data_IF_609508305707
#
_entry.id   IF_609508305707
#
_cell.length_a   1.000
_cell.length_b   1.000
_cell.length_c   1.000
_cell.angle_alpha   90.00
_cell.angle_beta   90.00
_cell.angle_gamma   90.00
#
_symmetry.space_group_name_H-M   'P 1'
#
loop_
_entity.id
_entity.type
_entity.pdbx_description
1 polymer ?
#
# COMPACT_ATOMS: atom_id res chain seq x y z
N UNK A 1 -1.84 -17.24 9.05
CA UNK A 1 -1.24 -15.98 8.83
C UNK A 1 -0.84 -15.68 10.21
N UNK A 2 0.35 -14.95 10.39
CA UNK A 2 0.69 -13.79 11.57
C UNK A 2 0.11 -12.43 11.60
N UNK A 3 -0.07 -12.13 12.29
CA UNK A 3 -0.64 -10.52 12.55
C UNK A 3 0.34 -9.93 13.53
N UNK A 4 1.48 -9.08 13.08
CA UNK A 4 2.33 -8.30 13.81
C UNK A 4 2.57 -6.85 13.27
N UNK A 5 2.85 -6.39 14.88
CA UNK A 5 2.70 -4.82 15.00
C UNK A 5 3.67 -4.16 15.00
N UNK A 6 4.70 -4.85 15.14
CA UNK A 6 5.95 -3.94 15.57
C UNK A 6 6.91 -3.69 14.50
N UNK A 7 8.09 -3.23 13.83
CA UNK A 7 8.95 -3.57 13.18
C UNK A 7 10.00 -4.77 13.60
N UNK A 8 10.28 -4.96 14.42
CA UNK A 8 11.86 -5.88 15.37
C UNK A 8 10.81 -7.34 15.12
N UNK A 9 9.81 -7.49 15.57
CA UNK A 9 8.86 -8.80 15.65
C UNK A 9 8.93 -9.04 13.92
N UNK A 10 8.21 -8.38 13.16
CA UNK A 10 8.17 -8.59 11.86
C UNK A 10 10.07 -8.80 10.87
N UNK A 11 10.73 -8.04 11.27
CA UNK A 11 12.37 -8.59 10.91
C UNK A 11 12.54 -9.73 11.37
N UNK A 12 12.42 -10.05 13.05
CA UNK A 12 12.62 -11.25 13.36
C UNK A 12 11.49 -12.67 12.53
N UNK A 13 10.22 -12.77 12.68
CA UNK A 13 9.57 -13.45 11.85
C UNK A 13 9.94 -13.49 9.88
N UNK A 14 10.69 -12.94 9.49
CA UNK A 14 10.76 -12.92 7.99
C UNK A 14 12.65 -13.74 8.38
N UNK A 15 13.09 -14.71 8.41
CA UNK A 15 14.06 -15.52 7.81
C UNK A 15 14.46 -15.51 6.34
N UNK A 16 15.59 -15.22 6.14
CA UNK A 16 16.67 -14.67 4.87
C UNK A 16 16.12 -16.36 4.15
N UNK A 17 15.51 -17.36 4.54
CA UNK A 17 15.62 -18.64 3.94
C UNK A 17 14.18 -18.53 2.99
N UNK A 18 13.47 -18.16 3.47
CA UNK A 18 12.27 -18.11 3.25
C UNK A 18 11.62 -16.97 1.72
N UNK A 19 12.88 -17.43 0.95
CA UNK A 19 12.28 -16.68 -0.55
C UNK A 19 11.99 -17.17 -1.74
N UNK A 20 11.31 -16.59 -2.49
CA UNK A 20 11.18 -15.56 -2.47
C UNK A 20 10.23 -14.77 -2.05
N UNK A 21 10.48 -13.53 -1.04
CA UNK A 21 9.20 -12.99 -0.68
C UNK A 21 8.77 -11.81 -1.08
N UNK A 22 7.07 -11.71 -1.23
CA UNK A 22 6.50 -10.63 -1.86
C UNK A 22 6.02 -9.93 -0.85
N UNK A 23 5.66 -8.39 -1.14
CA UNK A 23 5.45 -7.52 -0.25
C UNK A 23 4.04 -7.24 -1.31
N UNK A 24 2.71 -6.70 -0.59
CA UNK A 24 1.27 -5.88 -0.82
C UNK A 24 1.66 -4.94 -0.15
N UNK A 25 1.96 -3.45 -0.18
CA UNK A 25 0.95 -2.37 0.77
C UNK A 25 -0.07 -2.49 0.23
N UNK A 26 -0.61 -2.09 1.39
CA UNK A 26 -2.06 -1.37 1.66
C UNK A 26 -2.49 -0.61 2.93
N UNK A 27 -3.59 -0.06 2.70
CA UNK A 27 -4.32 0.62 4.07
C UNK A 27 -5.51 0.00 4.69
N UNK A 28 -5.76 -0.82 4.02
CA UNK A 28 -6.82 -2.13 4.49
C UNK A 28 -8.31 -1.57 3.81
N UNK A 29 -8.76 -1.76 4.28
CA UNK A 29 -10.64 -1.64 3.50
C UNK A 29 -10.61 -2.50 2.43
N UNK A 30 -10.20 -4.02 2.37
CA UNK A 30 -9.62 -4.89 1.10
C UNK A 30 -10.70 -4.67 0.40
N UNK A 31 -10.56 -4.84 -0.89
CA UNK A 31 -11.41 -5.02 -1.99
C UNK A 31 -10.72 -5.80 -2.86
N UNK A 32 -11.84 -6.81 -3.88
CA UNK A 32 -11.32 -7.35 -4.97
C UNK A 32 -10.08 -7.10 -6.01
N UNK A 33 -10.20 -5.53 -5.72
CA UNK A 33 -8.67 -4.71 -6.41
C UNK A 33 -7.24 -5.42 -5.68
N UNK A 34 -7.39 -5.12 -4.42
CA UNK A 34 -6.45 -5.28 -3.71
C UNK A 34 -5.76 -7.07 -3.61
N UNK A 35 -7.41 -7.65 -3.60
CA UNK A 35 -6.85 -8.95 -3.38
C UNK A 35 -6.23 -9.89 -4.55
N UNK A 36 -6.47 -9.13 -6.26
CA UNK A 36 -5.74 -9.56 -7.46
C UNK A 36 -4.26 -9.27 -6.96
N UNK A 37 -3.68 -8.23 -6.49
CA UNK A 37 -2.63 -8.36 -6.29
C UNK A 37 -2.34 -8.96 -5.37
N UNK A 38 -2.42 -9.63 -3.91
CA UNK A 38 -2.61 -10.43 -3.46
C UNK A 38 -2.36 -11.83 -3.84
N UNK A 39 -3.21 -12.39 -4.58
CA UNK A 39 -3.40 -13.09 -5.60
C UNK A 39 -1.94 -13.59 -6.70
N UNK A 40 -2.06 -12.81 -7.16
CA UNK A 40 -0.60 -12.44 -8.13
C UNK A 40 0.95 -12.50 -7.45
N UNK A 41 0.75 -11.63 -6.16
CA UNK A 41 1.75 -12.02 -5.34
C UNK A 41 2.21 -13.35 -4.56
N UNK A 42 1.03 -14.58 -3.98
CA UNK A 42 1.06 -15.62 -3.62
C UNK A 42 1.43 -16.88 -4.79
N UNK A 43 0.86 -16.26 -5.76
CA UNK A 43 1.43 -17.27 -7.17
C UNK A 43 3.36 -17.33 -7.18
N UNK A 44 3.62 -15.95 -7.00
CA UNK A 44 5.10 -15.65 -7.62
C UNK A 44 6.48 -15.34 -5.89
N UNK A 45 5.89 -15.86 -5.09
CA UNK A 45 6.20 -15.79 -3.85
C UNK A 45 6.42 -17.02 -2.57
N UNK A 46 7.87 -17.45 -2.36
CA UNK A 46 7.99 -18.60 -1.20
C UNK A 46 6.64 -18.05 0.07
N UNK A 47 7.02 -17.21 0.21
CA UNK A 47 6.41 -16.33 2.02
C UNK A 47 5.80 -14.62 0.81
N UNK A 48 4.15 -14.56 1.47
CA UNK A 48 3.83 -13.47 1.18
C UNK A 48 3.52 -12.86 2.24
N UNK A 49 3.81 -11.20 2.42
CA UNK A 49 3.71 -10.70 3.32
C UNK A 49 2.75 -9.37 3.16
N UNK A 50 1.62 -8.86 3.45
CA UNK A 50 0.63 -7.68 3.22
C UNK A 50 1.12 -6.82 4.58
N UNK A 51 0.56 -5.32 3.85
CA UNK A 51 1.04 -4.55 5.16
C UNK A 51 -0.57 -3.64 5.19
N UNK A 52 -0.77 -3.54 6.27
CA UNK A 52 -2.09 -2.94 6.72
C UNK A 52 -1.77 -1.87 7.51
N UNK A 53 -1.77 -0.46 6.69
CA UNK A 53 -1.17 1.11 7.61
C UNK A 53 -2.26 2.36 7.00
N UNK A 54 -3.10 3.13 7.34
CA UNK A 54 -3.47 4.00 7.25
C UNK A 54 -2.32 4.70 7.55
N UNK A 55 -1.36 5.54 6.53
CA UNK A 55 -0.50 6.37 6.83
C UNK A 55 -0.93 8.02 6.98
N UNK A 56 -0.95 8.53 8.12
CA UNK A 56 -1.29 9.74 8.31
C UNK A 56 -0.26 10.83 7.79
N UNK A 57 0.87 10.45 7.04
CA UNK A 57 1.17 11.61 6.45
C UNK A 57 1.13 11.80 4.67
N UNK A 58 0.39 10.69 4.48
CA UNK A 58 -0.05 11.39 2.85
C UNK A 58 -1.68 11.71 2.72
N UNK A 59 -2.21 12.59 4.18
CA UNK A 59 -3.49 13.04 3.73
C UNK A 59 -3.08 14.51 4.26
N UNK A 60 -3.75 15.61 3.60
CA UNK A 60 -4.15 16.47 3.81
C UNK A 60 -5.11 16.69 4.82
N UNK A 61 -4.61 18.01 5.25
CA UNK A 61 -5.49 18.65 6.38
C UNK A 61 -7.24 18.38 6.12
N UNK A 62 -7.51 18.68 5.01
CA UNK A 62 -8.78 18.35 4.76
C UNK A 62 -9.38 17.26 4.03
N UNK A 63 -8.84 16.69 3.93
CA UNK A 63 -8.84 14.82 3.65
C UNK A 63 -9.29 13.60 4.69
N UNK A 64 -9.50 12.44 4.22
CA UNK A 64 -10.63 11.81 4.76
C UNK A 64 -10.00 10.93 5.70
N UNK A 65 -8.84 10.82 6.21
CA UNK A 65 -8.00 10.06 6.68
C UNK A 65 -8.58 9.92 8.10
N UNK A 66 -9.48 10.74 8.82
CA UNK A 66 -10.48 10.42 10.43
C UNK A 66 -11.42 9.16 9.60
N UNK A 67 -11.92 9.35 8.96
CA UNK A 67 -13.34 8.61 8.18
C UNK A 67 -12.71 7.57 7.08
N UNK A 68 -11.72 7.27 6.91
CA UNK A 68 -10.77 6.57 6.11
C UNK A 68 -11.63 4.91 6.49
N UNK A 69 -12.10 4.24 5.79
CA UNK A 69 -12.67 2.73 6.44
C UNK A 69 -11.87 1.85 6.91
N UNK A 70 -11.83 1.04 8.15
CA UNK A 70 -11.40 0.14 8.57
C UNK A 70 -11.76 -0.65 9.33
N UNK A 71 -11.52 -1.82 9.07
CA UNK A 71 -11.98 -3.16 9.46
C UNK A 71 -11.56 -4.18 9.87
N UNK A 72 -10.50 -4.22 10.39
CA UNK A 72 -9.08 -4.91 10.42
C UNK A 72 -9.93 -6.74 10.82
N UNK A 73 -10.76 -6.95 10.48
CA UNK A 73 -11.46 -8.34 11.24
C UNK A 73 -11.84 -8.92 9.86
N UNK A 74 -12.15 -8.07 8.78
CA UNK A 74 -12.61 -8.33 7.89
C UNK A 74 -11.11 -8.18 6.58
N UNK A 75 -10.55 -7.97 6.63
CA UNK A 75 -8.83 -7.78 6.04
C UNK A 75 -8.23 -8.76 6.28
N UNK A 76 -8.07 -9.35 7.82
CA UNK A 76 -7.65 -10.54 8.02
C UNK A 76 -8.16 -11.60 7.35
N UNK A 77 -9.30 -11.75 7.76
CA UNK A 77 -9.84 -12.90 7.27
C UNK A 77 -10.37 -13.31 5.65
N UNK A 78 -9.93 -11.91 4.72
CA UNK A 78 -9.99 -11.88 3.38
C UNK A 78 -8.15 -12.27 3.26
N UNK A 79 -7.19 -11.83 4.01
CA UNK A 79 -5.62 -12.21 3.38
C UNK A 79 -5.61 -13.56 4.11
N UNK A 80 -6.01 -14.23 5.37
CA UNK A 80 -6.00 -15.55 5.81
C UNK A 80 -6.70 -16.43 4.48
N UNK A 81 -7.66 -16.57 4.53
CA UNK A 81 -8.11 -17.40 2.82
C UNK A 81 -7.32 -17.06 2.15
N UNK A 82 -6.42 -16.08 1.50
CA UNK A 82 -5.55 -15.69 0.46
C UNK A 82 -4.49 -16.61 0.60
N UNK A 83 -4.19 -16.71 1.71
CA UNK A 83 -3.35 -17.72 2.02
C UNK A 83 -1.71 -17.13 2.34
N UNK A 84 -2.04 -15.55 2.99
CA UNK A 84 -0.85 -14.92 2.92
C UNK A 84 -0.38 -15.23 4.83
N UNK A 85 0.97 -15.55 4.68
CA UNK A 85 2.01 -15.86 5.29
C UNK A 85 1.74 -14.50 6.65
N UNK A 86 2.07 -13.17 6.74
CA UNK A 86 2.42 -12.26 7.22
C UNK A 86 1.82 -11.32 6.88
N UNK A 87 1.61 -10.45 8.38
CA UNK A 87 0.61 -9.11 7.80
C UNK A 87 1.29 -8.71 9.03
N UNK A 88 1.90 -7.04 8.59
CA UNK A 88 2.17 -6.32 9.06
C UNK A 88 1.09 -4.64 9.30
N UNK A 89 0.53 -4.72 10.93
CA UNK A 89 -0.43 -4.04 10.84
C UNK A 89 0.10 -2.68 11.25
N UNK A 90 1.22 -1.92 11.49
CA UNK A 90 1.50 -1.16 12.74
C UNK A 90 1.44 -0.31 13.15
N UNK A 91 1.36 0.79 14.48
CA UNK A 91 0.56 1.60 14.37
C UNK A 91 0.79 3.05 14.56
N UNK A 92 0.82 4.02 14.77
CA UNK A 92 1.07 5.21 13.38
C UNK A 92 2.56 5.53 14.55
N UNK A 93 2.54 5.41 15.96
CA UNK A 93 3.77 5.86 16.74
C UNK A 93 4.92 4.43 16.48
N UNK A 94 4.33 3.30 16.12
CA UNK A 94 5.52 2.61 15.39
C UNK A 94 6.24 3.12 14.63
N UNK A 95 5.34 3.39 12.81
CA UNK A 95 5.95 3.88 11.82
C UNK A 95 6.57 5.64 12.02
N UNK A 96 5.79 6.26 12.84
CA UNK A 96 6.35 7.79 13.39
C UNK A 96 6.67 7.85 14.81
N UNK A 97 7.42 7.29 15.30
CA UNK A 97 7.99 7.66 16.83
C UNK A 97 7.99 9.06 16.91
N UNK A 98 8.16 9.82 17.95
CA UNK A 98 8.26 11.18 18.56
C UNK A 98 9.87 11.09 18.18
N UNK A 99 9.63 12.37 17.75
CA UNK A 99 10.89 13.19 16.72
C UNK A 99 11.67 12.45 15.43
N UNK A 100 10.31 11.86 14.95
CA UNK A 100 10.52 11.45 13.40
C UNK A 100 10.36 12.54 12.41
N UNK A 101 11.25 12.88 11.64
CA UNK A 101 11.88 14.05 11.34
C UNK A 101 12.32 13.65 9.64
N UNK A 102 12.34 12.81 9.08
CA UNK A 102 12.68 12.16 8.24
C UNK A 102 12.23 12.34 7.08
N UNK A 103 12.05 12.61 5.66
CA UNK A 103 11.02 12.66 4.56
C UNK A 103 12.07 12.09 3.23
N UNK A 104 10.97 11.54 2.46
CA UNK A 104 11.67 10.83 1.00
C UNK A 104 11.01 11.80 0.24
N UNK A 105 11.26 12.53 -0.79
CA UNK A 105 11.03 13.49 -2.14
C UNK A 105 11.48 12.75 -3.02
N UNK A 106 10.53 12.74 -4.11
CA UNK A 106 11.29 12.12 -5.96
C UNK A 106 11.17 13.59 -6.50
N UNK A 107 11.20 14.52 -6.02
CA UNK A 107 10.96 16.08 -6.94
C UNK A 107 10.03 16.19 -7.68
N UNK A 108 10.21 16.69 -8.84
CA UNK A 108 8.73 16.88 -10.04
C UNK A 108 7.75 15.92 -10.26
N UNK A 109 8.82 14.41 -9.53
CA UNK A 109 7.49 13.74 -9.65
C UNK A 109 6.23 13.91 -8.84
N UNK A 110 6.44 14.44 -7.89
CA UNK A 110 5.48 14.81 -6.24
C UNK A 110 4.41 16.21 -6.72
N UNK A 111 4.82 16.70 -8.11
CA UNK A 111 3.90 17.67 -7.77
C UNK A 111 3.40 18.10 -9.25
N UNK A 112 3.31 17.04 -10.00
CA UNK A 112 2.35 17.62 -11.17
C UNK A 112 0.94 16.49 -11.07
N UNK A 113 0.41 16.40 -11.70
CA UNK A 113 -1.36 15.06 -11.78
C UNK A 113 -1.77 15.61 -10.48
N UNK A 114 -1.98 14.48 -9.74
CA UNK A 114 -2.31 14.18 -8.69
C UNK A 114 -1.61 15.26 -7.42
N UNK A 115 -0.25 15.06 -7.31
CA UNK A 115 0.50 15.72 -6.84
C UNK A 115 0.41 17.48 -6.76
N UNK A 116 0.15 17.59 -8.11
CA UNK A 116 -0.43 19.00 -7.99
C UNK A 116 -1.95 19.17 -7.19
N UNK A 117 -2.91 18.63 -7.30
CA UNK A 117 -4.06 18.81 -6.99
C UNK A 117 -3.75 18.53 -5.27
N UNK A 118 -2.98 17.86 -4.52
CA UNK A 118 -2.67 17.55 -3.39
C UNK A 118 -0.93 17.56 -2.75
N UNK A 119 -0.96 18.69 -2.61
CA UNK A 119 0.28 19.25 -2.21
C UNK A 119 1.03 18.31 -1.18
N UNK A 120 2.08 17.68 -1.20
CA UNK A 120 2.44 16.73 -0.20
C UNK A 120 2.30 15.42 0.20
N UNK A 121 1.13 15.05 -0.56
CA UNK A 121 0.68 13.50 -0.74
C UNK A 121 1.88 12.02 -1.07
N UNK A 122 2.42 12.94 -1.93
CA UNK A 122 3.35 11.79 -2.72
C UNK A 122 4.93 11.76 -2.08
N UNK A 123 5.09 12.80 -1.22
CA UNK A 123 6.00 13.16 0.38
C UNK A 123 5.92 11.63 1.19
N UNK A 124 4.63 11.84 1.39
CA UNK A 124 4.12 11.37 2.45
C UNK A 124 4.05 9.86 1.86
N UNK A 125 3.76 9.68 0.28
CA UNK A 125 3.61 7.87 -0.13
C UNK A 125 4.96 7.47 0.02
N UNK A 126 6.14 8.45 -0.51
CA UNK A 126 7.24 8.20 -0.76
C UNK A 126 7.81 7.33 0.48
N UNK A 127 7.23 8.17 1.53
CA UNK A 127 8.03 8.17 2.65
C UNK A 127 7.85 6.84 3.34
N UNK A 128 6.50 6.49 3.81
CA UNK A 128 5.94 5.36 4.18
C UNK A 128 6.75 4.12 3.35
N UNK A 129 6.17 3.77 1.80
CA UNK A 129 7.24 2.51 0.83
C UNK A 129 8.42 2.88 1.41
N UNK A 130 9.43 3.40 1.22
CA UNK A 130 10.40 3.93 2.05
C UNK A 130 10.90 2.93 2.83
N UNK A 131 9.91 2.90 3.97
CA UNK A 131 9.96 2.45 5.40
C UNK A 131 10.09 1.11 5.17
N UNK A 132 8.26 0.93 4.46
CA UNK A 132 8.16 -0.45 4.51
C UNK A 132 8.93 -1.52 3.38
N UNK A 133 9.36 -0.73 2.61
CA UNK A 133 10.41 -1.55 1.62
C UNK A 133 11.74 -2.06 2.49
N UNK A 134 12.08 -1.13 3.32
CA UNK A 134 13.50 -1.14 4.18
C UNK A 134 13.16 -2.14 5.32
N UNK A 135 11.79 -2.32 5.75
CA UNK A 135 11.70 -3.08 7.19
C UNK A 135 11.56 -4.68 6.63
N UNK A 136 10.79 -4.61 5.35
CA UNK A 136 10.29 -5.68 4.87
C UNK A 136 11.38 -6.36 3.86
N UNK A 137 11.95 -5.78 3.50
CA UNK A 137 12.82 -6.07 2.11
C UNK A 137 12.72 -7.09 1.55
N UNK A 138 11.78 -7.02 0.74
CA UNK A 138 10.93 -8.23 -0.05
C UNK A 138 11.84 -7.76 -1.45
N UNK A 139 11.98 -9.42 -2.14
CA UNK A 139 12.01 -9.18 -3.47
C UNK A 139 11.26 -8.62 -4.57
N UNK A 140 9.91 -9.08 -4.67
CA UNK A 140 9.00 -8.40 -5.42
C UNK A 140 8.31 -7.36 -4.33
N UNK A 141 7.54 -6.44 -4.59
CA UNK A 141 6.95 -5.63 -4.45
C UNK A 141 5.62 -5.12 -5.67
N UNK A 142 3.91 -5.50 -5.15
CA UNK A 142 3.48 -5.27 -6.03
C UNK A 142 2.52 -4.16 -5.48
N UNK A 143 1.84 -3.15 -6.78
CA UNK A 143 1.41 -2.22 -6.61
C UNK A 143 0.18 -2.18 -7.99
N UNK A 144 -1.05 -1.22 -7.57
CA UNK A 144 -2.20 -1.30 -8.63
C UNK A 144 -2.03 -0.57 -9.28
N UNK A 145 -2.03 -0.61 -11.06
CA UNK A 145 -1.88 0.51 -11.91
C UNK A 145 -2.75 1.56 -11.51
N UNK A 146 -3.91 1.38 -10.79
CA UNK A 146 -5.10 2.84 -10.82
C UNK A 146 -4.57 3.75 -10.52
N UNK A 147 -3.54 3.61 -9.50
CA UNK A 147 -2.50 4.92 -8.90
C UNK A 147 -1.29 4.73 -9.87
N UNK A 148 -1.73 4.91 -10.99
CA UNK A 148 -0.35 4.90 -11.86
C UNK A 148 0.94 5.95 -11.42
N UNK A 149 0.49 7.29 -11.00
CA UNK A 149 2.02 8.46 -10.55
C UNK A 149 2.38 7.79 -9.51
N UNK A 150 2.00 7.18 -8.44
CA UNK A 150 2.53 6.44 -7.30
C UNK A 150 3.19 5.18 -7.53
N UNK A 151 2.96 4.64 -8.58
CA UNK A 151 3.24 3.76 -9.29
C UNK A 151 4.83 4.18 -9.74
N UNK A 152 4.83 5.29 -10.79
CA UNK A 152 6.09 6.06 -11.29
C UNK A 152 7.09 6.42 -9.95
N UNK A 153 6.30 7.10 -9.02
CA UNK A 153 6.99 7.86 -7.67
C UNK A 153 7.66 6.68 -7.18
N UNK A 154 7.28 5.22 -6.51
CA UNK A 154 7.85 4.03 -5.76
C UNK A 154 8.93 3.51 -6.76
N UNK A 155 8.77 3.52 -8.14
CA UNK A 155 9.98 2.74 -9.25
C UNK A 155 10.98 3.78 -9.45
N UNK A 156 10.48 5.13 -8.96
CA UNK A 156 11.92 6.59 -8.58
C UNK A 156 12.40 6.10 -7.70
N UNK A 157 11.84 6.19 -6.57
CA UNK A 157 12.65 6.13 -5.08
C UNK A 157 13.17 4.48 -4.63
N UNK A 158 12.55 3.81 -5.70
CA UNK A 158 13.46 1.98 -5.55
C UNK A 158 14.86 2.38 -6.26
N UNK A 159 14.80 2.51 -7.00
CA UNK A 159 15.95 3.14 -8.03
C UNK A 159 17.08 4.08 -7.08
N UNK A 160 16.52 4.97 -7.24
CA UNK A 160 17.30 5.67 -6.26
C UNK A 160 18.38 5.53 -5.24
N UNK A 161 17.24 5.26 -4.05
CA UNK A 161 17.67 4.74 -3.11
C UNK A 161 18.29 3.29 -2.86
N UNK A 162 18.57 2.45 -3.53
CA UNK A 162 19.29 1.26 -4.23
C UNK A 162 18.00 0.11 -3.16
N UNK A 163 17.00 0.35 -3.13
CA UNK A 163 16.25 -0.63 -2.05
C UNK A 163 16.35 -2.24 -2.67
N UNK A 164 16.39 -2.56 -3.99
CA UNK A 164 16.50 -3.77 -4.25
C UNK A 164 15.48 -4.42 -4.99
N UNK A 165 14.27 -3.95 -4.19
CA UNK A 165 12.96 -4.73 -4.92
C UNK A 165 12.52 -4.75 -6.14
N UNK A 166 12.41 -5.88 -6.69
CA UNK A 166 11.37 -5.59 -8.42
C UNK A 166 9.69 -4.87 -7.58
N UNK A 167 9.54 -4.18 -8.76
CA UNK A 167 8.56 -3.34 -8.51
C UNK A 167 7.42 -3.83 -9.44
N UNK A 168 6.57 -4.69 -9.47
CA UNK A 168 5.48 -4.83 -10.37
C UNK A 168 4.06 -3.98 -10.46
N UNK A 169 3.78 -3.54 -11.19
CA UNK A 169 2.55 -3.00 -11.44
C UNK A 169 1.54 -3.59 -12.39
N UNK A 170 0.68 -4.17 -10.96
CA UNK A 170 -0.64 -5.00 -11.51
C UNK A 170 -1.72 -4.05 -12.19
N UNK A 171 -2.45 -4.90 -13.21
CA UNK A 171 -3.69 -4.26 -13.97
C UNK A 171 -4.56 -4.06 -13.43
N UNK A 172 -5.38 -3.08 -13.36
CA UNK A 172 -6.95 -2.17 -13.29
C UNK A 172 -8.14 -3.31 -13.06
N UNK A 173 -8.54 -3.02 -11.67
CA UNK A 173 -9.58 -4.57 -11.47
C UNK A 173 -10.59 -3.31 -11.53
N UNK A 174 -11.97 -3.32 -12.40
CA UNK A 174 -13.04 -2.47 -12.52
C UNK A 174 -14.37 -3.45 -12.24
N UNK A 175 -15.09 -2.57 -11.90
CA UNK A 175 -16.48 -3.18 -11.23
C UNK A 175 -17.11 -3.62 -12.82
N UNK A 176 -18.34 -4.26 -12.92
CA UNK A 176 -19.04 -4.33 -13.87
C UNK A 176 -20.07 -3.05 -15.04
N UNK A 177 -20.07 -2.31 -14.35
CA UNK A 177 -20.23 -0.86 -14.65
C UNK A 177 -18.85 0.12 -15.43
N UNK A 178 -17.84 -0.87 -15.19
CA UNK A 178 -16.34 0.12 -15.54
C UNK A 178 -15.73 0.56 -14.71
N UNK A 179 -16.17 1.09 -13.44
CA UNK A 179 -15.42 1.87 -12.46
C UNK A 179 -14.14 1.03 -12.13
N UNK A 180 -13.05 1.89 -11.75
CA UNK A 180 -11.84 1.38 -11.44
C UNK A 180 -12.45 1.17 -9.61
N UNK A 181 -11.94 -0.24 -8.79
CA UNK A 181 -12.73 -0.44 -7.37
C UNK A 181 -11.30 0.30 -6.82
N UNK A 182 -11.98 1.10 -5.55
CA UNK A 182 -11.82 1.81 -4.69
C UNK A 182 -12.06 1.47 -3.43
N UNK A 183 -12.00 1.42 -2.28
CA UNK A 183 -12.28 1.40 -1.28
C UNK A 183 -13.50 2.98 -0.72
N UNK A 184 -12.80 3.96 -1.42
CA UNK A 184 -14.07 5.09 -1.46
C UNK A 184 -15.09 5.07 -2.47
N UNK A 185 -14.93 3.75 -3.35
CA UNK A 185 -16.23 3.48 -4.21
C UNK A 185 -17.64 3.68 -3.30
N UNK A 186 -17.69 3.39 -1.95
CA UNK A 186 -18.60 3.17 -0.87
C UNK A 186 -19.48 3.99 -0.96
N UNK A 187 -18.54 5.35 -0.85
CA UNK A 187 -19.02 6.76 -0.40
C UNK A 187 -19.41 7.69 -1.31
N UNK A 188 -19.79 6.54 -2.42
CA UNK A 188 -20.35 7.77 -3.36
C UNK A 188 -21.89 7.28 -3.53
N UNK A 189 -22.80 8.40 -3.48
CA UNK A 189 -23.97 8.39 -4.16
C UNK A 189 -23.96 7.85 -5.03
N UNK A 190 -25.54 7.45 -5.67
CA UNK A 190 -26.14 7.10 -6.90
C UNK A 190 -25.65 8.09 -8.02
N UNK A 191 -25.88 9.23 -7.91
CA UNK A 191 -25.33 9.89 -9.00
C UNK A 191 -24.40 10.80 -9.16
N UNK A 192 -23.32 10.31 -8.01
CA UNK A 192 -22.24 10.42 -8.50
C UNK A 192 -21.29 9.25 -8.65
N UNK A 193 -22.13 8.25 -8.58
CA UNK A 193 -21.75 6.74 -8.92
C UNK A 193 -21.87 6.80 -10.67
N UNK A 194 -22.89 7.11 -10.95
CA UNK A 194 -23.18 7.64 -12.42
C UNK A 194 -22.07 8.34 -13.00
N UNK A 195 -21.99 9.46 -12.83
CA UNK A 195 -20.97 10.67 -13.05
C UNK A 195 -19.59 9.91 -13.10
N UNK A 196 -19.31 9.19 -12.10
CA UNK A 196 -17.73 8.53 -12.29
C UNK A 196 -17.44 7.31 -13.09
N UNK A 197 -18.45 7.24 -14.12
CA UNK A 197 -18.45 6.53 -15.23
C UNK A 197 -17.87 6.33 -16.59
N UNK A 198 -17.95 7.68 -16.48
CA UNK A 198 -17.73 8.64 -17.73
C UNK A 198 -16.58 8.50 -18.45
#
# INVERSE_FOLDING_TARGET
MRVIETVDEFRAATPVSDRPLGLVPTMGALHDGHMSLVSRARAESATLAVSIFVNPAQFGPTEDYASYPRDMDADYARLDEAGVDLVLAPTTDEMYPAGSHTRVDVGSLSERLEGASRPGHFVGVATVVTKLLSIVRPDTAYFGQKDAQQGLVIWRLNADLNLGAQIVLCPIVREADGLALSSRNAGLSTDERQAATV
#
